data_IF_197792523624
#
_entry.id   IF_197792523624
#
_cell.length_a   1.000
_cell.length_b   1.000
_cell.length_c   1.000
_cell.angle_alpha   90.00
_cell.angle_beta   90.00
_cell.angle_gamma   90.00
#
_symmetry.space_group_name_H-M   'P 1'
#
loop_
_entity.id
_entity.type
_entity.pdbx_description
1 polymer ?
#
# COMPACT_ATOMS: atom_id res chain seq x y z
N UNK A 1 -31.15 -14.40 -8.55
CA UNK A 1 -29.78 -13.49 -9.71
C UNK A 1 -29.32 -12.35 -8.62
N UNK A 2 -29.50 -12.31 -7.04
CA UNK A 2 -28.90 -11.42 -6.15
C UNK A 2 -27.54 -12.17 -5.29
N UNK A 3 -27.00 -12.99 -5.92
CA UNK A 3 -25.42 -13.15 -5.23
C UNK A 3 -24.46 -12.71 -5.66
N UNK A 4 -24.74 -12.41 -7.24
CA UNK A 4 -23.23 -11.77 -8.30
C UNK A 4 -23.19 -10.31 -7.65
N UNK A 5 -24.26 -9.56 -7.37
CA UNK A 5 -24.62 -8.90 -7.53
C UNK A 5 -23.57 -7.51 -6.08
N UNK A 6 -23.56 -8.57 -4.96
CA UNK A 6 -23.01 -8.08 -3.60
C UNK A 6 -21.14 -8.71 -3.50
N UNK A 7 -21.08 -9.36 -4.95
CA UNK A 7 -19.42 -9.46 -4.59
C UNK A 7 -18.98 -8.84 -5.72
N UNK A 8 -19.60 -7.80 -6.37
CA UNK A 8 -18.88 -7.02 -7.67
C UNK A 8 -18.02 -5.89 -6.88
N UNK A 9 -18.87 -5.73 -5.56
CA UNK A 9 -17.92 -4.36 -5.00
C UNK A 9 -16.29 -4.49 -4.24
N UNK A 10 -16.07 -5.79 -4.52
CA UNK A 10 -14.52 -6.12 -4.01
C UNK A 10 -13.47 -6.62 -4.73
N UNK A 11 -13.46 -6.90 -5.78
CA UNK A 11 -12.56 -7.29 -7.18
C UNK A 11 -11.22 -6.05 -7.37
N UNK A 12 -11.60 -4.80 -7.62
CA UNK A 12 -11.04 -4.22 -7.46
C UNK A 12 -9.94 -3.19 -6.71
N UNK A 13 -10.39 -3.53 -5.61
CA UNK A 13 -9.39 -3.28 -4.36
C UNK A 13 -7.87 -3.63 -4.56
N UNK A 14 -7.54 -4.27 -5.24
CA UNK A 14 -6.22 -5.60 -5.03
C UNK A 14 -4.80 -5.19 -5.35
N UNK A 15 -4.71 -4.21 -6.42
CA UNK A 15 -3.79 -3.99 -6.89
C UNK A 15 -2.76 -2.81 -6.03
N UNK A 16 -3.73 -1.75 -5.51
CA UNK A 16 -3.35 -0.78 -4.71
C UNK A 16 -4.18 -0.45 -3.89
N UNK A 17 -5.72 -0.57 -3.34
CA UNK A 17 -6.40 -0.46 -2.53
C UNK A 17 -6.27 -1.33 -1.32
N UNK A 18 -5.76 -0.62 -0.18
CA UNK A 18 -6.02 -0.48 1.16
C UNK A 18 -6.59 0.44 1.26
N UNK A 19 -8.05 0.40 0.37
CA UNK A 19 -8.75 1.84 0.68
C UNK A 19 -9.96 1.52 0.17
N UNK A 20 -11.01 1.58 1.02
CA UNK A 20 -12.43 1.67 1.35
C UNK A 20 -13.50 0.81 0.55
N UNK A 21 -14.44 0.67 1.64
CA UNK A 21 -16.10 0.94 2.21
C UNK A 21 -16.11 1.00 3.29
N UNK A 22 -16.55 2.51 3.89
CA UNK A 22 -17.07 2.43 4.64
C UNK A 22 -18.39 2.80 4.59
N UNK A 23 -19.42 2.16 4.92
CA UNK A 23 -20.62 2.26 5.41
C UNK A 23 -20.89 1.85 6.43
N UNK A 24 -20.61 2.82 7.92
CA UNK A 24 -21.10 2.73 9.48
C UNK A 24 -22.46 2.09 9.82
N UNK A 25 -23.01 1.27 10.68
CA UNK A 25 -23.99 1.19 11.02
C UNK A 25 -23.66 1.51 12.89
N UNK A 26 -24.59 1.85 13.63
CA UNK A 26 -24.13 1.99 14.87
C UNK A 26 -24.55 0.86 15.72
N UNK A 27 -23.68 0.45 16.42
CA UNK A 27 -23.61 -0.75 17.64
C UNK A 27 -23.48 0.08 18.73
N UNK A 28 -24.10 0.27 19.93
CA UNK A 28 -23.81 0.92 20.97
C UNK A 28 -23.49 -0.62 21.82
N UNK A 29 -22.10 -0.51 22.43
CA UNK A 29 -21.87 -1.76 23.82
C UNK A 29 -21.02 -1.35 24.47
N UNK A 30 -21.59 -0.63 25.59
CA UNK A 30 -20.27 -0.24 26.43
C UNK A 30 -19.86 -1.95 27.44
N UNK A 31 -18.98 -1.95 27.37
CA UNK A 31 -17.73 -2.61 28.17
C UNK A 31 -16.60 -2.13 28.78
N UNK A 32 -16.51 -1.91 30.19
CA UNK A 32 -15.31 -1.56 30.48
C UNK A 32 -14.08 -1.73 30.39
N UNK A 33 -13.20 -0.95 30.13
CA UNK A 33 -11.85 -1.35 29.79
C UNK A 33 -11.13 -1.71 31.38
N UNK A 34 -10.67 -2.87 31.06
CA UNK A 34 -9.21 -2.86 32.38
C UNK A 34 -7.82 -2.22 31.72
N UNK A 35 -8.15 -0.92 32.46
CA UNK A 35 -6.18 -0.50 32.48
C UNK A 35 -5.16 -1.28 32.73
N UNK A 36 -4.75 -1.94 31.91
CA UNK A 36 -3.14 -2.30 32.00
C UNK A 36 -2.29 -1.37 31.66
N UNK A 37 -1.77 -1.24 32.48
CA UNK A 37 -0.66 -0.14 31.93
C UNK A 37 0.60 -0.53 30.72
N UNK A 38 0.02 0.24 30.06
CA UNK A 38 1.57 0.06 28.50
C UNK A 38 2.39 0.61 28.93
N UNK A 39 3.51 0.14 29.14
CA UNK A 39 5.00 0.56 29.44
C UNK A 39 5.21 1.39 27.69
N UNK A 40 5.83 1.82 27.93
CA UNK A 40 4.83 3.56 27.16
C UNK A 40 5.95 2.96 25.84
N UNK A 41 4.95 2.61 25.01
CA UNK A 41 6.06 2.10 23.28
C UNK A 41 5.92 3.70 22.84
N UNK A 42 6.82 3.94 22.74
CA UNK A 42 7.35 5.01 21.53
C UNK A 42 6.39 5.29 20.52
N UNK A 43 5.68 6.44 19.94
CA UNK A 43 4.55 7.02 18.80
C UNK A 43 5.37 6.47 17.86
N UNK A 44 4.47 5.75 17.20
CA UNK A 44 4.63 5.26 15.84
C UNK A 44 5.27 6.46 14.98
N UNK A 45 6.28 6.12 14.38
CA UNK A 45 7.04 7.38 13.51
C UNK A 45 7.88 6.69 12.07
N UNK A 46 7.99 7.59 11.37
CA UNK A 46 8.58 7.61 10.26
C UNK A 46 10.33 7.76 11.07
N UNK A 47 11.13 7.19 10.61
CA UNK A 47 12.38 7.22 10.83
C UNK A 47 13.35 7.31 9.45
N UNK A 48 14.07 8.00 9.63
CA UNK A 48 14.77 8.78 8.19
C UNK A 48 15.99 7.13 8.12
N UNK A 49 15.72 7.09 6.39
CA UNK A 49 16.87 6.28 5.70
C UNK A 49 18.04 6.30 6.42
N UNK A 50 19.09 5.45 6.39
CA UNK A 50 20.39 5.11 6.60
C UNK A 50 20.80 5.87 5.58
N UNK A 51 22.07 6.62 6.52
CA UNK A 51 22.96 7.68 5.13
C UNK A 51 23.60 7.27 3.84
N UNK A 52 23.66 6.07 4.16
CA UNK A 52 24.03 5.45 2.78
C UNK A 52 23.03 4.62 2.47
N UNK A 53 22.01 4.81 2.64
CA UNK A 53 20.77 4.28 1.80
C UNK A 53 20.48 5.17 0.08
N UNK A 54 20.85 4.27 -0.75
CA UNK A 54 20.48 4.72 -1.87
C UNK A 54 19.21 4.52 -2.67
N UNK A 55 18.73 4.83 -2.95
CA UNK A 55 17.05 4.76 -3.59
C UNK A 55 17.19 4.35 -5.25
N UNK A 56 16.16 3.09 -5.19
CA UNK A 56 16.71 2.67 -6.92
C UNK A 56 16.08 3.28 -7.86
N UNK A 57 16.51 4.34 -8.06
CA UNK A 57 16.72 5.22 -8.49
C UNK A 57 16.27 4.75 -10.60
N UNK A 58 15.04 5.10 -11.05
CA UNK A 58 14.99 4.29 -12.42
C UNK A 58 14.82 2.89 -12.54
N UNK A 59 15.04 2.43 -11.56
CA UNK A 59 14.48 0.57 -11.50
C UNK A 59 12.98 0.79 -11.67
N UNK A 60 12.41 -0.12 -12.40
CA UNK A 60 10.54 -0.37 -12.55
C UNK A 60 10.95 -2.02 -11.66
N UNK A 61 9.93 -2.03 -11.43
CA UNK A 61 9.96 -3.53 -10.46
C UNK A 61 8.72 -4.13 -11.43
N UNK A 62 8.27 -4.87 -12.26
CA UNK A 62 7.55 -5.60 -12.70
C UNK A 62 6.73 -7.17 -12.17
N UNK A 63 5.39 -6.70 -11.98
CA UNK A 63 4.92 -8.14 -11.39
C UNK A 63 3.82 -8.71 -11.67
N UNK A 64 3.99 -9.81 -11.91
CA UNK A 64 2.51 -10.57 -12.15
C UNK A 64 2.08 -10.68 -11.11
N UNK A 65 0.70 -10.12 -11.37
CA UNK A 65 -0.39 -10.38 -10.12
C UNK A 65 -0.82 -11.94 -10.56
N UNK A 66 -1.51 -12.52 -9.43
CA UNK A 66 -2.69 -14.00 -9.52
C UNK A 66 -3.31 -13.56 -8.37
N UNK A 67 -4.87 -14.22 -8.29
CA UNK A 67 -5.65 -14.22 -8.14
C UNK A 67 -6.13 -15.63 -8.21
N UNK A 68 -6.28 -16.13 -7.02
CA UNK A 68 -6.51 -17.52 -6.77
C UNK A 68 -5.81 -18.91 -7.74
N UNK A 69 -4.36 -18.30 -8.28
CA UNK A 69 -3.76 -19.20 -9.33
C UNK A 69 -3.86 -18.81 -10.32
N UNK A 70 -4.62 -18.05 -10.61
CA UNK A 70 -4.82 -17.48 -12.02
C UNK A 70 -4.19 -16.19 -12.38
N UNK A 71 -2.92 -15.53 -13.38
CA UNK A 71 -2.82 -14.85 -13.42
C UNK A 71 -4.14 -13.56 -14.08
N UNK A 72 -4.18 -12.89 -13.22
CA UNK A 72 -4.93 -11.52 -13.22
C UNK A 72 -4.69 -10.05 -13.87
N UNK A 73 -3.27 -10.14 -14.17
CA UNK A 73 -2.96 -9.08 -14.67
C UNK A 73 -1.22 -9.14 -14.27
N UNK A 74 -0.91 -7.88 -14.64
CA UNK A 74 0.54 -6.88 -14.25
C UNK A 74 0.52 -5.90 -13.64
N UNK A 75 1.31 -5.75 -12.77
CA UNK A 75 1.64 -4.48 -12.16
C UNK A 75 3.59 -4.07 -12.22
N UNK A 76 3.26 -1.94 -12.59
CA UNK A 76 4.77 -2.04 -12.81
C UNK A 76 4.73 -0.88 -11.41
N UNK A 77 5.51 -0.54 -10.74
CA UNK A 77 6.32 0.03 -9.58
C UNK A 77 7.71 0.46 -9.86
N UNK A 78 7.75 1.67 -10.32
CA UNK A 78 9.24 3.03 -10.84
C UNK A 78 9.10 3.60 -9.73
N UNK A 79 10.08 3.88 -9.41
CA UNK A 79 10.91 5.08 -8.50
C UNK A 79 11.56 6.84 -9.49
N UNK A 80 11.42 7.37 -9.34
CA UNK A 80 12.04 8.49 -9.91
C UNK A 80 12.45 9.40 -9.24
N UNK A 81 13.21 10.35 -9.64
CA UNK A 81 14.14 11.55 -8.99
C UNK A 81 12.95 12.65 -9.89
N UNK A 82 12.51 13.79 -8.73
CA UNK A 82 11.20 15.21 -9.20
C UNK A 82 11.55 16.14 -8.76
N UNK A 83 12.63 16.85 -8.90
CA UNK A 83 13.85 17.70 -8.31
C UNK A 83 14.43 16.96 -7.29
N UNK A 84 13.17 18.50 -5.94
CA UNK A 84 14.16 18.00 -4.91
C UNK A 84 13.33 16.91 -4.09
N UNK A 85 12.08 16.18 -4.92
CA UNK A 85 11.14 15.00 -4.38
C UNK A 85 11.57 13.57 -4.71
N UNK A 86 11.27 12.93 -4.33
CA UNK A 86 11.00 11.47 -5.18
C UNK A 86 9.79 11.21 -5.58
N UNK A 87 9.70 10.79 -6.79
CA UNK A 87 8.21 10.06 -7.11
C UNK A 87 8.16 8.60 -7.58
N UNK A 88 7.00 7.89 -7.20
CA UNK A 88 6.86 6.79 -7.15
C UNK A 88 5.67 6.87 -8.40
N UNK A 89 5.53 5.89 -9.25
CA UNK A 89 4.82 5.83 -10.41
C UNK A 89 4.32 4.28 -10.16
N UNK A 90 2.97 4.08 -10.61
CA UNK A 90 2.72 2.75 -10.22
C UNK A 90 1.48 2.52 -10.91
N UNK A 91 1.60 0.95 -11.99
CA UNK A 91 0.74 1.08 -12.88
C UNK A 91 -0.20 -0.65 -12.32
N UNK A 92 -1.34 -0.68 -12.57
CA UNK A 92 -2.17 -2.12 -12.76
C UNK A 92 -3.21 -2.22 -13.93
N UNK A 93 -2.71 -3.27 -14.68
CA UNK A 93 -3.40 -3.85 -15.60
C UNK A 93 -4.01 -5.32 -15.56
N UNK A 94 -5.70 -5.43 -15.82
CA UNK A 94 -6.08 -6.72 -15.84
C UNK A 94 -5.70 -7.25 -17.29
N UNK A 95 -5.55 -8.94 -17.19
CA UNK A 95 -5.28 -9.37 -18.21
C UNK A 95 -6.50 -10.78 -18.18
N UNK A 96 -6.35 -11.65 -19.58
CA UNK A 96 -7.27 -12.76 -20.06
C UNK A 96 -8.74 -12.52 -19.83
N UNK A 97 -8.92 -14.02 -18.97
CA UNK A 97 -10.57 -13.71 -18.36
C UNK A 97 -10.62 -12.98 -17.30
N UNK A 98 -9.95 -12.14 -16.65
CA UNK A 98 -10.07 -11.56 -15.50
C UNK A 98 -10.69 -9.98 -16.12
N UNK A 99 -9.63 -9.30 -17.28
CA UNK A 99 -9.77 -8.37 -18.22
C UNK A 99 -11.44 -8.40 -18.68
N UNK A 100 -12.13 -9.38 -19.29
CA UNK A 100 -13.08 -9.47 -19.73
C UNK A 100 -14.40 -9.15 -18.76
N UNK A 101 -14.37 -10.07 -17.19
CA UNK A 101 -15.34 -9.61 -16.49
C UNK A 101 -15.18 -8.84 -15.29
N UNK A 102 -13.86 -8.15 -15.39
CA UNK A 102 -13.64 -7.39 -14.52
C UNK A 102 -12.02 -6.77 -14.78
N UNK A 103 -12.53 -5.48 -15.74
CA UNK A 103 -11.10 -4.94 -16.38
C UNK A 103 -10.89 -3.83 -15.39
N UNK A 104 -9.43 -3.86 -14.72
CA UNK A 104 -8.64 -3.06 -13.92
C UNK A 104 -7.31 -2.73 -14.75
N UNK A 105 -7.57 -1.12 -14.86
CA UNK A 105 -6.50 -0.36 -15.30
C UNK A 105 -6.18 0.87 -14.15
N UNK A 106 -5.35 0.59 -13.08
CA UNK A 106 -5.00 1.57 -12.34
C UNK A 106 -3.58 2.40 -12.71
N UNK A 107 -3.63 3.57 -12.36
CA UNK A 107 -2.52 4.67 -12.44
C UNK A 107 -2.26 5.62 -10.79
N UNK A 108 -1.26 5.47 -10.27
CA UNK A 108 -1.23 5.95 -8.96
C UNK A 108 0.33 6.46 -9.35
N UNK A 109 0.31 7.77 -8.78
CA UNK A 109 1.28 8.70 -8.31
C UNK A 109 1.70 9.42 -7.16
N UNK A 110 2.65 8.99 -6.30
CA UNK A 110 3.03 9.79 -4.99
C UNK A 110 4.49 10.79 -5.26
N UNK A 111 4.10 11.33 -4.19
CA UNK A 111 5.37 12.28 -4.18
C UNK A 111 5.63 12.68 -2.86
N UNK A 112 7.34 12.35 -2.40
CA UNK A 112 7.76 12.25 -1.15
C UNK A 112 9.18 13.06 -0.89
N UNK A 113 9.10 13.21 0.38
CA UNK A 113 10.25 13.88 0.39
C UNK A 113 11.81 13.24 1.42
N UNK A 114 12.64 12.62 0.38
CA UNK A 114 13.90 11.58 0.24
C UNK A 114 14.27 11.34 1.48
N UNK A 115 14.44 12.20 2.63
CA UNK A 115 14.91 12.40 3.80
C UNK A 115 14.39 11.73 4.98
N UNK A 116 13.04 11.92 4.50
CA UNK A 116 11.86 11.69 5.58
C UNK A 116 10.94 10.81 5.24
N UNK A 117 11.02 10.34 4.28
CA UNK A 117 10.00 10.00 3.48
C UNK A 117 8.51 10.32 3.69
N UNK A 118 8.21 11.23 4.59
CA UNK A 118 6.99 11.82 3.80
C UNK A 118 6.45 11.96 2.92
N UNK A 119 5.32 11.50 2.47
CA UNK A 119 4.44 11.74 1.22
C UNK A 119 4.21 13.36 1.49
N UNK A 120 4.01 13.87 0.23
CA UNK A 120 3.59 15.37 -0.38
C UNK A 120 2.61 15.10 -0.93
N UNK A 121 1.90 14.49 -1.74
CA UNK A 121 1.21 14.48 -2.57
C UNK A 121 0.99 12.56 -3.13
N UNK A 122 -0.35 12.35 -3.34
CA UNK A 122 -1.13 11.36 -4.16
C UNK A 122 -2.26 11.44 -5.44
N UNK A 123 -1.60 10.75 -6.20
CA UNK A 123 -2.85 11.17 -7.57
C UNK A 123 -3.00 9.70 -7.51
N UNK A 124 -4.50 9.16 -8.27
CA UNK A 124 -5.00 8.13 -8.51
C UNK A 124 -5.79 8.41 -9.38
N UNK A 125 -5.78 7.60 -10.52
CA UNK A 125 -6.70 7.19 -11.62
C UNK A 125 -7.08 5.46 -11.62
N UNK A 126 -8.21 5.49 -11.44
CA UNK A 126 -8.54 4.14 -10.76
C UNK A 126 -9.96 3.99 -11.86
N UNK A 127 -9.81 2.96 -13.00
CA UNK A 127 -10.84 2.22 -13.53
C UNK A 127 -10.54 0.53 -13.58
N UNK A 128 -11.88 0.30 -12.33
CA UNK A 128 -11.98 -1.04 -11.99
C UNK A 128 -13.32 -1.28 -11.82
N UNK A 129 -13.86 -2.24 -13.26
CA UNK A 129 -14.73 -2.46 -13.62
C UNK A 129 -15.73 -1.40 -14.04
N UNK A 130 -16.74 -1.07 -13.10
CA UNK A 130 -17.89 -0.22 -12.80
C UNK A 130 -17.26 1.35 -12.41
N UNK A 131 -16.25 0.82 -11.89
CA UNK A 131 -16.19 2.08 -11.07
C UNK A 131 -14.88 2.79 -11.53
N UNK A 132 -14.61 3.54 -11.79
CA UNK A 132 -13.89 5.07 -12.80
C UNK A 132 -13.96 5.91 -11.49
N UNK A 133 -12.77 6.33 -10.98
CA UNK A 133 -12.31 7.64 -10.06
C UNK A 133 -11.13 8.59 -10.43
N UNK A 134 -10.99 9.73 -10.16
CA UNK A 134 -9.97 10.53 -9.76
C UNK A 134 -9.66 11.02 -8.57
N UNK A 135 -8.36 10.27 -7.91
CA UNK A 135 -8.51 10.97 -6.53
C UNK A 135 -7.41 11.55 -6.38
N UNK A 136 -7.21 12.84 -6.17
CA UNK A 136 -5.58 13.07 -5.09
C UNK A 136 -6.27 13.70 -3.84
N UNK A 137 -4.34 13.58 -2.90
CA UNK A 137 -4.49 13.86 -1.84
C UNK A 137 -3.70 14.42 -1.46
N UNK A 138 -3.34 15.64 -0.56
CA UNK A 138 -2.50 16.54 -0.52
C UNK A 138 -1.96 16.30 1.18
N UNK A 139 -0.91 16.62 0.95
CA UNK A 139 -0.42 16.77 2.73
C UNK A 139 0.15 17.75 3.04
N UNK A 140 -0.86 18.69 4.12
CA UNK A 140 -0.38 19.83 4.90
C UNK A 140 -0.01 19.81 5.82
N UNK A 141 1.61 19.80 6.03
CA UNK A 141 2.22 19.44 7.30
C UNK A 141 1.90 20.69 8.38
N UNK A 142 2.08 21.80 7.74
CA UNK A 142 1.51 22.95 8.42
C UNK A 142 0.70 22.94 9.12
N UNK A 143 -0.42 23.26 8.27
CA UNK A 143 -2.12 22.95 8.85
C UNK A 143 -2.48 21.44 9.68
N UNK A 144 -1.27 20.61 9.45
CA UNK A 144 -1.73 19.38 10.28
C UNK A 144 -3.24 18.37 9.73
N UNK A 145 -3.14 18.44 8.24
CA UNK A 145 -4.41 18.43 7.18
C UNK A 145 -3.83 17.61 5.99
N UNK A 146 -4.71 16.61 5.70
CA UNK A 146 -4.45 16.03 4.14
C UNK A 146 -5.67 16.27 4.06
N UNK A 147 -5.92 16.94 2.94
CA UNK A 147 -7.10 17.20 2.06
C UNK A 147 -7.06 16.25 0.88
N UNK A 148 -8.06 15.32 0.42
CA UNK A 148 -8.49 14.75 -0.36
C UNK A 148 -9.77 14.85 -0.92
N UNK A 149 -9.41 15.14 -2.58
CA UNK A 149 -10.18 15.79 -3.70
C UNK A 149 -10.50 13.88 -4.45
N UNK A 150 -11.91 13.98 -4.91
CA UNK A 150 -12.62 12.41 -5.10
C UNK A 150 -13.42 12.70 -6.34
N UNK A 151 -13.32 12.52 -7.07
CA UNK A 151 -14.16 12.42 -8.54
C UNK A 151 -14.34 11.32 -9.05
N UNK A 152 -15.91 10.92 -9.14
CA UNK A 152 -16.68 9.73 -9.97
C UNK A 152 -16.57 10.19 -11.48
N UNK A 153 -15.52 10.02 -11.97
CA UNK A 153 -15.94 9.48 -13.53
C UNK A 153 -16.59 9.49 -14.30
N UNK A 154 -17.88 8.68 -14.08
CA UNK A 154 -18.70 8.29 -14.19
C UNK A 154 -20.38 9.34 -14.08
N UNK A 155 -20.32 9.69 -13.15
CA UNK A 155 -21.28 10.59 -12.43
C UNK A 155 -21.13 11.99 -12.47
N UNK A 156 -19.81 12.66 -12.28
CA UNK A 156 -19.15 13.40 -12.41
C UNK A 156 -19.64 14.49 -11.07
N UNK A 157 -19.39 13.34 -9.80
CA UNK A 157 -19.76 13.67 -8.85
C UNK A 157 -18.39 14.11 -8.07
N UNK A 158 -18.03 15.30 -7.09
CA UNK A 158 -17.14 15.13 -6.67
C UNK A 158 -17.14 15.27 -5.15
N UNK A 159 -16.32 14.80 -4.42
CA UNK A 159 -15.97 14.69 -2.77
C UNK A 159 -15.03 15.65 -2.27
N UNK A 160 -15.02 16.43 -1.34
CA UNK A 160 -13.31 17.04 -0.79
C UNK A 160 -14.04 16.93 0.91
N UNK A 161 -12.55 16.09 1.26
CA UNK A 161 -12.61 16.33 2.81
C UNK A 161 -11.49 16.49 3.45
N UNK A 162 -11.28 16.91 4.22
CA UNK A 162 -10.31 17.61 5.26
C UNK A 162 -9.79 16.52 6.54
N UNK A 163 -9.05 15.39 6.58
CA UNK A 163 -8.60 14.91 7.92
C UNK A 163 -7.48 14.80 8.66
N UNK A 164 -7.65 15.06 9.48
CA UNK A 164 -6.15 15.57 10.39
C UNK A 164 -4.82 14.05 10.02
N UNK A 165 -3.76 15.37 9.76
CA UNK A 165 -2.38 14.58 10.15
C UNK A 165 -1.42 15.11 10.98
N UNK A 166 -1.57 14.26 12.43
CA UNK A 166 -0.69 14.93 13.30
C UNK A 166 0.97 14.84 12.88
N UNK A 167 1.38 14.04 12.08
CA UNK A 167 2.76 13.57 11.69
C UNK A 167 2.62 13.58 10.91
N UNK A 168 4.37 13.16 10.20
CA UNK A 168 4.89 12.84 8.66
C UNK A 168 4.20 11.49 9.40
N UNK A 169 3.53 11.02 7.76
CA UNK A 169 2.94 9.66 7.31
C UNK A 169 3.94 9.20 5.25
N UNK A 170 3.52 8.71 5.40
CA UNK A 170 3.89 7.61 4.05
C UNK A 170 2.82 6.84 3.80
N UNK A 171 2.69 7.29 2.13
CA UNK A 171 1.47 6.60 1.39
C UNK A 171 1.56 4.89 1.48
N UNK A 172 0.57 4.16 0.85
CA UNK A 172 0.84 2.80 0.80
C UNK A 172 1.90 1.86 -0.08
N UNK A 173 1.90 2.68 -1.07
CA UNK A 173 3.21 2.02 -2.14
C UNK A 173 4.72 3.25 -1.17
N UNK A 174 4.90 4.07 -1.33
CA UNK A 174 6.08 4.71 -0.11
C UNK A 174 6.46 3.76 0.51
N UNK A 175 4.96 3.56 1.34
CA UNK A 175 5.73 2.55 2.78
C UNK A 175 6.69 1.16 2.18
N UNK A 176 6.19 0.96 1.20
CA UNK A 176 7.36 -0.29 0.88
C UNK A 176 8.62 0.04 0.60
N UNK A 177 8.39 0.99 -0.50
CA UNK A 177 10.16 1.26 0.32
C UNK A 177 11.04 2.16 1.08
N UNK A 178 10.06 2.78 2.53
CA UNK A 178 10.73 2.90 3.31
C UNK A 178 10.89 1.60 3.83
N UNK A 179 10.27 0.67 4.24
CA UNK A 179 10.65 -0.59 4.39
C UNK A 179 11.84 -1.46 3.71
N UNK A 180 12.15 -1.14 2.62
CA UNK A 180 13.28 -1.65 1.52
C UNK A 180 14.29 -0.66 2.20
N UNK A 181 13.84 0.02 3.17
CA UNK A 181 15.44 1.45 2.93
C UNK A 181 15.87 1.16 4.29
N UNK A 182 15.02 -0.06 4.90
CA UNK A 182 15.29 -0.33 6.73
C UNK A 182 16.59 -1.62 6.61
N UNK A 183 16.89 -1.50 7.61
CA UNK A 183 17.85 -2.79 8.35
C UNK A 183 16.71 -3.88 8.55
N UNK A 184 16.37 -4.64 7.40
CA UNK A 184 15.54 -6.08 7.56
C UNK A 184 16.39 -6.91 8.86
N UNK A 185 16.41 -6.34 10.01
CA UNK A 185 17.02 -7.95 10.48
C UNK A 185 15.57 -8.86 11.18
N UNK A 186 15.94 -10.31 11.26
CA UNK A 186 15.32 -10.85 11.53
C UNK A 186 14.88 -10.68 13.00
N UNK A 187 13.32 -10.67 13.53
CA UNK A 187 12.72 -10.75 14.49
C UNK A 187 12.63 -8.62 15.10
N UNK A 188 13.03 -8.14 13.60
CA UNK A 188 13.29 -6.35 13.98
C UNK A 188 11.33 -6.33 13.44
N UNK A 189 10.97 -5.19 14.63
CA UNK A 189 9.56 -4.68 14.49
C UNK A 189 9.45 -3.27 13.93
N UNK A 190 8.82 -2.82 12.99
CA UNK A 190 8.75 -0.98 12.51
C UNK A 190 7.51 -0.91 13.12
N UNK A 191 6.71 -0.39 13.51
CA UNK A 191 5.61 0.96 13.91
C UNK A 191 5.82 2.21 13.06
N UNK A 192 5.02 2.72 12.19
CA UNK A 192 5.25 3.66 11.20
C UNK A 192 3.71 4.14 10.59
N UNK A 193 2.94 5.19 10.67
CA UNK A 193 2.20 5.99 9.90
C UNK A 193 1.59 5.65 8.29
N UNK A 194 1.05 5.57 8.12
CA UNK A 194 0.87 5.42 6.51
C UNK A 194 -1.09 6.36 6.24
N UNK A 195 -0.85 6.80 5.01
CA UNK A 195 -1.80 7.71 5.08
C UNK A 195 -2.17 7.42 3.92
N UNK A 196 -3.53 7.17 3.31
CA UNK A 196 -4.45 7.43 2.12
C UNK A 196 -5.68 8.25 2.61
N UNK A 197 -5.37 10.10 3.19
CA UNK A 197 -6.10 10.72 3.38
C UNK A 197 -6.95 10.81 4.65
N UNK A 198 -6.60 9.49 5.62
CA UNK A 198 -6.46 9.04 6.68
C UNK A 198 -5.63 7.95 7.19
N UNK A 199 -5.50 8.77 8.86
CA UNK A 199 -4.04 7.93 9.36
C UNK A 199 -4.25 6.67 9.46
N UNK A 200 -3.26 5.76 9.42
CA UNK A 200 -2.96 4.61 10.01
C UNK A 200 -1.91 3.89 10.49
N UNK A 201 -2.26 3.52 11.76
CA UNK A 201 -0.76 2.69 12.06
C UNK A 201 -0.40 1.78 11.54
N UNK A 202 0.72 1.46 11.17
CA UNK A 202 0.93 -0.07 10.27
C UNK A 202 2.27 -0.76 11.29
N UNK A 203 2.02 -1.92 11.75
CA UNK A 203 3.21 -2.24 12.61
C UNK A 203 3.78 -4.01 10.98
N UNK A 204 4.77 -3.82 11.17
CA UNK A 204 5.63 -4.88 10.04
C UNK A 204 6.79 -5.53 10.70
N UNK A 205 6.60 -6.69 10.55
CA UNK A 205 7.74 -7.26 11.53
C UNK A 205 8.13 -8.12 10.17
N UNK A 206 9.39 -8.79 10.41
CA UNK A 206 10.69 -9.78 10.05
C UNK A 206 10.82 -11.07 10.63
N UNK A 207 9.44 -11.34 9.87
CA UNK A 207 9.63 -13.14 10.53
C UNK A 207 10.24 -13.86 10.09
N UNK A 208 10.76 -13.92 9.12
CA UNK A 208 11.61 -15.51 8.84
C UNK A 208 12.50 -15.16 7.48
N UNK A 209 13.76 -16.04 7.42
CA UNK A 209 14.29 -15.86 6.43
C UNK A 209 13.56 -17.58 5.04
N UNK A 210 13.35 -17.24 4.10
CA UNK A 210 13.17 -18.41 3.35
C UNK A 210 13.79 -18.37 1.58
N UNK A 211 13.75 -19.60 1.18
CA UNK A 211 14.00 -19.45 -0.66
C UNK A 211 12.28 -19.16 -1.16
N UNK A 212 12.17 -17.81 -2.33
CA UNK A 212 11.35 -17.75 -2.60
C UNK A 212 11.71 -17.64 -4.35
N UNK A 213 11.22 -18.29 -4.96
CA UNK A 213 11.04 -18.48 -6.49
C UNK A 213 9.85 -17.48 -6.73
N UNK A 214 10.48 -16.89 -8.13
CA UNK A 214 9.44 -15.55 -8.75
C UNK A 214 9.90 -15.94 -10.05
N UNK A 215 9.08 -15.41 -11.41
CA UNK A 215 9.52 -15.60 -12.84
C UNK A 215 10.95 -15.02 -12.93
N UNK A 216 11.13 -13.72 -12.25
CA UNK A 216 12.51 -13.00 -12.35
C UNK A 216 14.12 -14.12 -11.46
N UNK A 217 13.99 -15.28 -11.09
CA UNK A 217 15.27 -15.97 -10.13
C UNK A 217 14.05 -16.69 -8.95
N UNK A 218 15.17 -17.35 -8.25
CA UNK A 218 15.49 -17.94 -6.99
C UNK A 218 16.22 -16.47 -6.02
N UNK A 219 15.08 -16.31 -5.03
CA UNK A 219 15.75 -15.19 -4.14
C UNK A 219 15.59 -15.88 -2.75
N UNK A 220 16.91 -15.61 -2.16
CA UNK A 220 16.74 -15.55 -0.75
C UNK A 220 16.30 -14.01 -0.05
N UNK A 221 14.98 -14.39 0.83
CA UNK A 221 14.69 -13.33 0.78
C UNK A 221 13.74 -13.28 2.80
N UNK A 222 13.68 -11.96 2.98
CA UNK A 222 13.30 -11.90 4.24
C UNK A 222 11.58 -11.44 4.15
N UNK A 223 11.11 -12.43 5.06
CA UNK A 223 9.24 -12.46 4.95
C UNK A 223 8.90 -10.94 5.91
N UNK A 224 8.62 -9.88 5.67
CA UNK A 224 7.97 -9.05 6.23
C UNK A 224 6.45 -9.14 6.58
N UNK A 225 5.60 -9.39 7.53
CA UNK A 225 4.67 -8.77 7.56
C UNK A 225 4.16 -8.02 8.37
N UNK A 226 2.65 -7.13 7.25
CA UNK A 226 2.58 -5.86 7.88
C UNK A 226 1.23 -5.69 8.02
N UNK A 227 0.58 -5.15 9.42
CA UNK A 227 -0.86 -5.40 9.44
C UNK A 227 -1.31 -3.85 10.02
N UNK A 228 -2.58 -3.01 9.93
CA UNK A 228 -2.90 -2.38 10.67
C UNK A 228 -3.36 -2.58 12.13
N UNK A 229 -2.82 -1.51 13.23
CA UNK A 229 -2.78 -1.70 14.80
C UNK A 229 -3.84 -0.76 14.64
N UNK A 230 -4.37 0.47 14.35
CA UNK A 230 -5.10 1.99 14.03
C UNK A 230 -5.69 2.26 12.85
N UNK A 231 -6.56 3.03 13.59
CA UNK A 231 -6.71 3.51 11.90
C UNK A 231 -8.34 2.29 10.91
N UNK A 232 -8.02 3.47 9.67
CA UNK A 232 -9.64 3.03 9.14
C UNK A 232 -9.26 1.49 8.12
N UNK A 233 -7.95 0.95 8.24
CA UNK A 233 -7.26 -0.25 8.01
C UNK A 233 -7.37 -1.33 8.47
N UNK A 234 -7.76 -1.10 10.38
CA UNK A 234 -7.22 -2.03 11.31
C UNK A 234 -8.54 -3.30 10.75
N UNK A 235 -8.41 -4.62 10.97
CA UNK A 235 -8.83 -5.77 10.67
C UNK A 235 -9.37 -5.67 9.54
N UNK A 236 -8.99 -5.09 8.42
CA UNK A 236 -9.22 -4.86 6.46
C UNK A 236 -8.50 -5.88 6.17
N UNK A 237 -7.39 -6.53 6.30
CA UNK A 237 -6.46 -7.42 5.97
C UNK A 237 -5.11 -7.39 6.05
N UNK A 238 -4.46 -8.60 6.06
CA UNK A 238 -2.96 -8.53 6.14
C UNK A 238 -1.68 -8.49 4.75
N UNK A 239 -0.73 -8.14 4.96
CA UNK A 239 0.46 -7.80 3.83
C UNK A 239 1.44 -8.66 4.47
N UNK A 240 1.96 -9.45 3.23
CA UNK A 240 3.34 -10.21 3.35
C UNK A 240 4.09 -9.57 2.32
N UNK A 241 5.08 -9.44 2.25
CA UNK A 241 6.09 -8.92 1.49
C UNK A 241 7.30 -9.39 1.62
N UNK A 242 8.01 -10.32 0.35
CA UNK A 242 9.55 -11.34 0.59
C UNK A 242 10.33 -9.73 0.10
N UNK A 243 11.28 -9.09 0.67
CA UNK A 243 12.49 -8.51 0.48
C UNK A 243 13.87 -9.21 0.02
N UNK A 244 14.61 -9.50 -0.68
CA UNK A 244 15.67 -10.20 -1.07
C UNK A 244 16.51 -9.95 0.44
N UNK A 245 17.46 -10.74 0.49
CA UNK A 245 18.36 -11.01 1.68
C UNK A 245 19.66 -10.42 1.17
N UNK A 246 19.42 -9.39 0.86
CA UNK A 246 20.92 -8.35 0.26
C UNK A 246 21.03 -6.90 0.19
N UNK A 247 21.73 -5.95 0.10
CA UNK A 247 22.18 -4.81 0.39
C UNK A 247 20.70 -3.95 -0.47
N UNK A 248 20.05 -4.69 -1.66
CA UNK A 248 18.91 -3.83 -2.05
C UNK A 248 17.28 -3.81 -1.69
N UNK A 249 17.28 -4.90 -0.81
CA UNK A 249 16.01 -5.48 -0.26
C UNK A 249 14.81 -5.61 -1.06
N UNK A 250 15.48 -5.97 -2.91
CA UNK A 250 14.40 -6.06 -3.96
C UNK A 250 13.27 -6.25 -3.21
N UNK A 251 11.81 -6.07 -3.20
CA UNK A 251 10.51 -6.80 -2.87
C UNK A 251 9.99 -7.58 -4.41
N UNK A 252 10.46 -8.53 -3.71
CA UNK A 252 10.33 -9.88 -4.58
C UNK A 252 9.29 -10.67 -5.09
N UNK A 253 8.51 -10.68 -4.03
CA UNK A 253 6.89 -10.81 -3.40
C UNK A 253 5.97 -10.13 -2.34
N UNK A 254 4.93 -10.20 -2.85
CA UNK A 254 3.73 -9.78 -2.41
C UNK A 254 2.56 -10.54 -2.36
N UNK A 255 1.92 -10.71 -0.69
CA UNK A 255 0.61 -11.44 -0.79
C UNK A 255 -0.35 -10.69 0.07
N UNK A 256 -1.57 -9.90 -0.17
CA UNK A 256 -2.20 -9.24 0.36
C UNK A 256 -3.31 -9.96 0.86
N UNK A 257 -4.09 -10.13 1.94
CA UNK A 257 -5.23 -11.35 2.16
C UNK A 257 -6.11 -9.98 2.53
N UNK A 258 -7.36 -10.40 1.69
CA UNK A 258 -8.34 -9.08 1.39
C UNK A 258 -9.58 -10.46 1.84
N UNK A 259 -10.41 -9.13 2.42
CA UNK A 259 -12.36 -9.65 2.81
C UNK A 259 -12.80 -11.09 1.92
N UNK A 260 -12.20 -11.04 0.13
CA UNK A 260 -13.06 -11.76 -0.81
C UNK A 260 -11.99 -12.45 -1.62
N UNK A 261 -11.10 -12.66 -0.76
CA UNK A 261 -9.54 -13.32 -1.43
C UNK A 261 -7.92 -13.13 -1.27
N UNK A 262 -7.22 -13.62 -1.58
CA UNK A 262 -5.81 -13.65 -1.71
C UNK A 262 -5.47 -13.06 -3.25
N UNK A 263 -4.42 -11.60 -3.16
CA UNK A 263 -3.53 -11.44 -4.40
C UNK A 263 -2.17 -11.76 -3.36
N UNK A 264 -1.54 -12.08 -4.92
CA UNK A 264 -0.26 -12.49 -4.99
C UNK A 264 0.50 -11.69 -6.14
N UNK A 265 1.58 -11.38 -5.50
CA UNK A 265 2.41 -10.14 -6.89
C UNK A 265 3.90 -11.21 -6.71
N UNK A 266 4.38 -11.18 -7.87
CA UNK A 266 5.54 -12.05 -8.04
C UNK A 266 6.21 -11.21 -9.25
N UNK A 267 7.37 -10.97 -8.76
CA UNK A 267 8.52 -10.20 -9.55
C UNK A 267 8.75 -11.18 -11.03
N UNK A 268 8.34 -10.35 -11.75
CA UNK A 268 8.78 -10.53 -13.20
C UNK A 268 9.91 -10.38 -13.63
N UNK A 269 10.56 -9.85 -13.70
CA UNK A 269 11.58 -8.78 -14.40
C UNK A 269 11.88 -7.27 -13.56
N UNK A 270 13.15 -6.74 -13.49
CA UNK A 270 14.01 -5.13 -13.05
C UNK A 270 13.79 -5.02 -14.31
N UNK A 271 13.52 -3.56 -14.88
CA UNK A 271 13.44 -2.68 -15.71
C UNK A 271 14.33 -1.48 -15.88
N UNK A 272 15.52 -1.10 -16.15
CA UNK A 272 16.34 -0.22 -15.67
C UNK A 272 16.35 0.95 -16.74
#
# INVERSE_FOLDING_TARGET
MDLFARQSRVLAAAAFAVAFCLQATPFLNSQQAASTASFGQAPARIVPPPPNYRFPDLQGYVYTAEWHLITAGTAVVRMETAGSERKVVATAESQGAVNVIFPVRDHFEARFEPRTFCSNSIVKHSEEGPHKRETSIQFDYARKKTVLDEKNLKTGETKKVENDLENCATDVITGFYYLQSMPLQLGAVYEFPISDGKTTIVRAAVEKREQVKVPAGTFSALLVSAEATSGPLQSKGKVWAWFSDDASHTPVQMRAKLGWGTLLFRLQRIEK
#
